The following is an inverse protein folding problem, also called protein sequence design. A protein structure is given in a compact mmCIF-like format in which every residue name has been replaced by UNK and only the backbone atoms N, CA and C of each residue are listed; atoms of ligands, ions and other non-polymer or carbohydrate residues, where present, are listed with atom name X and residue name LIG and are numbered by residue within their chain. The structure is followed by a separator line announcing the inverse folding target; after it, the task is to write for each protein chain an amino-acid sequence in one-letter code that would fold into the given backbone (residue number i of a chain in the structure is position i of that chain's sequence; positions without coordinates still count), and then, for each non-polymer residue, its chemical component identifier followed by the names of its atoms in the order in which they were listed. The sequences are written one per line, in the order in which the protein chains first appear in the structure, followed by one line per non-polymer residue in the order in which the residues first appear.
data_IF_360407614394
#
_entry.id   IF_360407614394
#
_cell.length_a   1.000
_cell.length_b   1.000
_cell.length_c   1.000
_cell.angle_alpha   90.00
_cell.angle_beta   90.00
_cell.angle_gamma   90.00
#
_symmetry.space_group_name_H-M   'P 1'
#
loop_
_entity.id
_entity.type
_entity.pdbx_description
1 polymer ?
#
# COMPACT_ATOMS: atom_id res chain seq x y z
N UNK A 1 -8.02 -27.59 -23.52
CA UNK A 1 -7.15 -27.65 -22.47
C UNK A 1 -6.03 -26.50 -22.84
N UNK A 2 -6.77 -25.36 -21.62
CA UNK A 2 -5.74 -24.26 -21.73
C UNK A 2 -4.44 -24.52 -21.28
N UNK A 3 -2.86 -24.36 -22.10
CA UNK A 3 -1.61 -24.41 -21.62
C UNK A 3 -1.89 -23.64 -20.21
N UNK A 4 -0.98 -24.22 -19.50
CA UNK A 4 -0.46 -23.00 -18.12
C UNK A 4 0.60 -22.80 -18.97
N UNK A 5 0.56 -21.50 -18.93
CA UNK A 5 1.54 -20.36 -19.46
C UNK A 5 2.77 -20.74 -17.71
N UNK A 6 3.79 -21.23 -18.78
CA UNK A 6 5.03 -21.77 -17.70
C UNK A 6 5.48 -20.46 -17.05
N UNK A 7 5.47 -20.70 -15.78
CA UNK A 7 6.47 -19.38 -14.87
C UNK A 7 7.71 -19.34 -15.26
N UNK A 8 7.98 -17.81 -15.64
CA UNK A 8 9.29 -17.98 -16.02
C UNK A 8 10.07 -17.92 -15.26
N UNK A 9 11.92 -18.33 -15.53
CA UNK A 9 12.65 -18.60 -13.96
C UNK A 9 12.86 -17.23 -13.59
N UNK A 10 13.49 -17.20 -12.04
CA UNK A 10 13.59 -15.95 -11.20
C UNK A 10 14.73 -15.31 -12.59
N UNK A 11 15.72 -15.80 -12.53
CA UNK A 11 17.21 -15.47 -13.70
C UNK A 11 16.47 -14.67 -15.10
N UNK A 12 15.48 -15.27 -15.62
CA UNK A 12 14.73 -14.92 -16.63
C UNK A 12 14.12 -13.17 -16.59
N UNK A 13 13.57 -13.44 -15.29
CA UNK A 13 12.80 -12.37 -14.73
C UNK A 13 13.96 -10.86 -14.48
N UNK A 14 15.12 -11.29 -14.16
CA UNK A 14 16.36 -10.34 -13.83
C UNK A 14 16.81 -9.70 -15.02
N UNK A 15 17.04 -10.88 -16.08
CA UNK A 15 17.50 -10.51 -17.21
C UNK A 15 16.75 -9.58 -17.73
N UNK A 16 15.44 -9.66 -17.94
CA UNK A 16 14.53 -8.19 -18.70
C UNK A 16 14.50 -7.28 -18.20
N UNK A 17 14.61 -7.62 -16.59
CA UNK A 17 14.61 -6.30 -15.61
C UNK A 17 15.09 -5.25 -15.73
N UNK A 18 16.82 -5.76 -16.27
CA UNK A 18 17.82 -4.92 -16.64
C UNK A 18 18.01 -3.68 -17.55
N UNK A 19 18.26 -2.30 -17.24
CA UNK A 19 17.81 -1.58 -17.70
C UNK A 19 16.82 -0.81 -18.03
N UNK A 20 15.59 -1.30 -17.44
CA UNK A 20 14.37 -0.67 -17.12
C UNK A 20 14.20 0.61 -16.34
N UNK A 21 13.42 0.99 -16.21
CA UNK A 21 12.77 2.03 -15.07
C UNK A 21 11.51 1.84 -14.50
N UNK A 22 11.32 1.84 -13.37
CA UNK A 22 10.20 1.30 -12.39
C UNK A 22 9.11 3.16 -12.21
N UNK A 23 8.41 2.94 -12.02
CA UNK A 23 7.89 4.44 -12.22
C UNK A 23 6.97 4.23 -10.47
N UNK A 24 7.45 4.33 -9.47
CA UNK A 24 7.11 4.07 -8.18
C UNK A 24 5.70 5.02 -7.66
N UNK A 25 4.89 4.74 -7.48
CA UNK A 25 4.11 5.57 -7.02
C UNK A 25 4.09 5.68 -5.47
N UNK A 26 4.17 6.43 -5.24
CA UNK A 26 4.04 6.55 -3.39
C UNK A 26 3.64 7.59 -2.43
N UNK A 27 3.28 7.60 -1.57
CA UNK A 27 3.29 8.87 -0.62
C UNK A 27 4.53 9.44 -0.24
N UNK A 28 4.82 10.61 -0.15
CA UNK A 28 5.98 11.19 0.10
C UNK A 28 5.86 11.97 1.56
N UNK A 29 4.58 12.13 2.55
CA UNK A 29 4.33 12.93 3.25
C UNK A 29 5.68 12.61 4.14
N UNK A 30 6.60 12.04 4.59
CA UNK A 30 7.24 11.56 5.55
C UNK A 30 8.48 11.55 4.93
N UNK A 31 10.06 12.00 5.87
CA UNK A 31 11.03 12.04 5.10
C UNK A 31 11.49 10.97 5.25
N UNK A 32 11.61 10.12 6.45
CA UNK A 32 12.49 9.11 6.77
C UNK A 32 11.82 7.74 5.66
N UNK A 33 10.68 7.95 5.05
CA UNK A 33 10.45 7.12 4.08
C UNK A 33 10.72 7.10 2.86
N UNK A 34 10.90 8.55 2.34
CA UNK A 34 11.78 9.12 1.37
C UNK A 34 12.55 8.49 1.18
N UNK A 35 13.54 9.16 1.88
CA UNK A 35 15.00 8.40 2.45
C UNK A 35 15.70 7.08 2.25
N UNK A 36 14.20 6.46 3.05
CA UNK A 36 14.50 4.81 2.73
C UNK A 36 14.14 3.74 1.72
N UNK A 37 13.40 4.86 0.52
CA UNK A 37 12.82 4.92 -0.80
C UNK A 37 13.55 5.07 -1.91
N UNK A 38 14.54 6.29 -1.10
CA UNK A 38 16.06 6.20 -2.29
C UNK A 38 17.29 5.93 -2.31
N UNK A 39 17.28 5.28 -1.21
CA UNK A 39 17.98 4.00 -0.80
C UNK A 39 17.97 2.68 -1.55
N UNK A 40 16.94 2.38 -1.50
CA UNK A 40 16.16 1.44 -2.03
C UNK A 40 16.37 1.51 -3.60
N UNK A 41 16.45 2.98 -3.81
CA UNK A 41 16.47 2.93 -5.41
C UNK A 41 17.97 2.35 -6.19
N UNK A 42 18.75 3.17 -5.03
CA UNK A 42 20.39 2.68 -5.21
C UNK A 42 21.07 1.23 -5.33
N UNK A 43 19.85 0.59 -4.39
CA UNK A 43 20.48 -0.85 -4.06
C UNK A 43 20.06 -1.44 -5.25
N UNK A 44 18.64 -1.05 -5.76
CA UNK A 44 17.78 -1.88 -6.94
C UNK A 44 19.36 -2.26 -8.03
N UNK A 45 19.22 -0.58 -8.36
CA UNK A 45 20.13 0.02 -9.53
C UNK A 45 21.21 -0.64 -9.55
N UNK A 46 22.19 -0.82 -8.20
CA UNK A 46 23.29 -1.32 -8.03
C UNK A 46 23.71 -2.91 -8.15
N UNK A 47 22.67 -3.60 -7.26
CA UNK A 47 22.42 -5.04 -7.44
C UNK A 47 21.77 -5.63 -8.84
N UNK A 48 20.86 -5.27 -9.52
CA UNK A 48 19.88 -5.22 -10.62
C UNK A 48 20.15 -4.61 -11.78
N UNK A 49 20.51 -3.06 -12.37
CA UNK A 49 20.30 -2.51 -13.29
C UNK A 49 19.21 -1.90 -13.38
N UNK A 50 18.31 -1.75 -12.15
CA UNK A 50 17.06 -1.30 -12.58
C UNK A 50 16.71 0.20 -11.70
N UNK A 51 15.99 0.81 -12.47
CA UNK A 51 16.68 2.29 -12.35
C UNK A 51 15.08 2.57 -11.50
N UNK A 52 14.49 2.78 -10.35
CA UNK A 52 13.77 3.17 -9.50
C UNK A 52 13.47 4.45 -9.28
N UNK A 53 12.16 5.07 -10.14
CA UNK A 53 11.91 6.68 -10.06
C UNK A 53 10.52 6.44 -8.99
N UNK A 54 10.83 7.19 -7.97
CA UNK A 54 9.78 7.31 -6.88
C UNK A 54 9.09 8.74 -7.17
N UNK A 55 7.70 8.84 -7.53
CA UNK A 55 6.90 9.51 -8.00
C UNK A 55 6.02 9.47 -6.65
N UNK A 56 6.31 11.43 -6.42
CA UNK A 56 5.88 11.56 -5.36
C UNK A 56 4.46 11.85 -4.71
N UNK A 57 3.34 11.18 -4.39
CA UNK A 57 2.18 11.35 -4.38
C UNK A 57 1.84 12.15 -2.78
N UNK A 58 0.84 13.22 -2.61
CA UNK A 58 0.12 13.43 -1.95
C UNK A 58 -0.88 12.92 -1.20
N UNK A 59 -1.57 11.87 -1.94
CA UNK A 59 -2.57 10.85 -1.17
C UNK A 59 -2.15 9.67 -2.85
N UNK A 60 -2.91 8.32 -2.16
CA UNK A 60 -2.39 7.01 -3.50
C UNK A 60 -3.75 7.36 -4.23
N UNK A 61 -4.75 7.80 -3.84
CA UNK A 61 -6.01 8.33 -4.97
C UNK A 61 -5.67 9.17 -6.28
N UNK A 62 -4.49 9.50 -6.34
CA UNK A 62 -3.86 10.44 -7.88
C UNK A 62 -3.37 9.14 -8.54
N UNK A 63 -2.66 8.33 -7.97
CA UNK A 63 -2.28 7.36 -9.17
C UNK A 63 -3.51 6.39 -9.46
N UNK A 64 -4.33 6.04 -8.91
CA UNK A 64 -5.62 5.80 -9.07
C UNK A 64 -6.55 6.33 -9.89
N UNK A 65 -6.89 7.69 -9.76
CA UNK A 65 -7.42 8.54 -11.26
C UNK A 65 -6.41 8.14 -12.88
N UNK A 66 -4.95 8.68 -12.08
CA UNK A 66 -3.89 8.49 -13.24
C UNK A 66 -4.31 7.22 -14.23
N UNK A 67 -4.72 5.92 -13.15
CA UNK A 67 -4.43 4.74 -14.20
C UNK A 67 -5.85 4.15 -14.66
N UNK A 68 -7.07 4.49 -13.86
CA UNK A 68 -8.57 5.02 -14.26
C UNK A 68 -8.56 5.52 -15.63
N UNK A 69 -7.71 6.79 -15.46
CA UNK A 69 -8.17 7.95 -17.19
C UNK A 69 -7.17 7.14 -18.12
N UNK A 70 -5.85 6.59 -17.88
CA UNK A 70 -5.08 5.92 -19.03
C UNK A 70 -5.38 4.81 -19.34
N UNK A 71 -6.70 3.76 -18.41
CA UNK A 71 -7.53 2.86 -19.32
C UNK A 71 -8.34 3.44 -19.81
N UNK A 72 -9.55 4.72 -19.26
CA UNK A 72 -10.38 4.95 -20.15
C UNK A 72 -9.78 5.36 -21.55
N UNK A 73 -8.96 6.21 -21.95
CA UNK A 73 -7.91 6.45 -23.15
C UNK A 73 -7.74 5.72 -24.22
N UNK A 74 -7.90 4.04 -23.33
CA UNK A 74 -7.56 2.87 -24.17
C UNK A 74 -6.20 2.35 -24.49
N UNK A 75 -5.39 3.34 -23.16
CA UNK A 75 -4.01 2.61 -23.22
C UNK A 75 -3.73 1.55 -22.42
N UNK A 76 -3.02 0.33 -23.07
CA UNK A 76 -3.27 -1.10 -22.55
C UNK A 76 -1.91 -1.11 -22.57
N UNK A 77 -0.72 0.11 -22.56
CA UNK A 77 0.65 -0.54 -22.47
C UNK A 77 1.68 0.86 -22.02
N UNK A 78 2.58 0.80 -21.54
CA UNK A 78 3.30 1.99 -21.44
C UNK A 78 2.78 2.96 -20.43
N UNK A 79 1.89 2.72 -19.62
CA UNK A 79 1.28 3.73 -18.60
C UNK A 79 2.22 4.36 -17.81
N UNK A 80 2.56 5.01 -16.85
CA UNK A 80 2.71 6.15 -16.00
C UNK A 80 3.17 5.26 -14.46
N UNK A 81 2.00 4.55 -14.12
CA UNK A 81 2.68 4.04 -13.09
C UNK A 81 2.72 2.53 -13.06
N UNK A 82 3.78 2.12 -12.63
CA UNK A 82 4.52 0.46 -12.65
C UNK A 82 4.10 -0.23 -11.60
N UNK A 83 4.37 0.36 -10.63
CA UNK A 83 4.28 -0.25 -8.90
C UNK A 83 3.45 0.78 -8.21
N UNK A 84 2.67 0.98 -7.11
CA UNK A 84 2.12 2.04 -6.61
C UNK A 84 1.94 1.31 -4.95
N UNK A 85 2.10 1.92 -3.55
CA UNK A 85 1.74 1.79 -2.93
C UNK A 85 0.41 2.30 -2.42
N UNK A 86 -0.21 1.17 -2.45
CA UNK A 86 -1.54 0.89 -2.52
C UNK A 86 -2.08 0.39 -1.24
N UNK A 87 -3.24 0.99 -0.85
CA UNK A 87 -4.32 0.11 0.75
C UNK A 87 -5.34 0.31 0.38
N UNK A 88 -6.90 -0.27 1.52
CA UNK A 88 -7.98 0.47 1.60
C UNK A 88 -8.79 0.43 0.23
N UNK A 89 -9.57 1.58 -0.02
CA UNK A 89 -10.49 1.66 -1.09
C UNK A 89 -9.91 2.21 -2.22
N UNK A 90 -8.74 1.78 -1.77
CA UNK A 90 -7.73 2.59 -3.52
C UNK A 90 -7.43 0.95 -4.05
N UNK A 91 -6.89 0.23 -3.40
CA UNK A 91 -6.57 -0.87 -3.32
C UNK A 91 -7.95 -1.77 -4.16
N UNK A 92 -9.29 -1.89 -3.94
CA UNK A 92 -10.37 -2.56 -3.70
C UNK A 92 -10.83 -1.80 -5.22
N UNK A 93 -10.83 0.02 -5.35
CA UNK A 93 -11.21 0.32 -6.76
C UNK A 93 -10.49 -0.38 -8.21
N UNK A 94 -9.33 -0.32 -8.02
CA UNK A 94 -8.39 -0.62 -8.70
C UNK A 94 -8.62 -2.54 -8.88
N UNK A 95 -8.61 -3.30 -7.99
CA UNK A 95 -9.46 -4.45 -8.08
C UNK A 95 -10.76 -4.95 -8.82
N UNK A 96 -11.35 -4.16 -8.33
CA UNK A 96 -12.50 -4.67 -8.76
C UNK A 96 -12.47 -4.05 -9.82
N UNK A 97 -12.01 -3.26 -11.03
CA UNK A 97 -11.88 -2.63 -12.39
C UNK A 97 -10.74 -3.88 -13.16
N UNK A 98 -10.25 -4.55 -12.82
CA UNK A 98 -9.19 -5.76 -13.19
C UNK A 98 -7.99 -4.44 -13.63
N UNK A 99 -7.97 -4.18 -12.95
CA UNK A 99 -6.25 -2.70 -13.34
C UNK A 99 -5.06 -3.41 -12.29
N UNK A 100 -5.15 -4.24 -11.53
CA UNK A 100 -3.93 -5.02 -10.99
C UNK A 100 -3.37 -6.00 -11.52
N UNK A 101 -1.99 -5.98 -11.57
CA UNK A 101 -1.32 -7.28 -11.92
C UNK A 101 -1.46 -8.32 -11.32
N UNK A 102 -1.69 -9.19 -11.35
CA UNK A 102 -1.32 -10.55 -10.65
C UNK A 102 -2.04 -11.88 -11.40
N UNK A 103 -2.05 -13.16 -10.15
CA UNK A 103 -0.96 -12.86 -9.22
C UNK A 103 0.29 -12.98 -9.83
N UNK A 104 1.06 -12.37 -8.36
CA UNK A 104 2.38 -11.95 -8.50
C UNK A 104 2.89 -12.51 -7.32
N UNK A 105 2.92 -12.17 -6.19
CA UNK A 105 3.81 -11.81 -5.09
C UNK A 105 4.16 -13.47 -4.67
N UNK A 106 3.70 -14.59 -4.65
CA UNK A 106 3.86 -16.33 -4.65
C UNK A 106 5.18 -16.32 -4.99
N UNK A 107 5.17 -15.51 -6.43
CA UNK A 107 6.42 -16.03 -7.17
C UNK A 107 8.01 -15.14 -6.66
N UNK A 108 7.68 -14.38 -5.55
CA UNK A 108 8.79 -13.68 -5.39
C UNK A 108 9.55 -14.43 -4.40
N UNK A 109 10.56 -14.60 -4.91
CA UNK A 109 11.42 -15.98 -4.09
C UNK A 109 11.66 -15.33 -2.56
N UNK A 110 11.77 -14.11 -2.49
CA UNK A 110 11.36 -13.77 -0.57
C UNK A 110 10.00 -13.96 -0.04
N UNK A 111 8.82 -14.46 -1.52
CA UNK A 111 8.10 -14.38 -0.33
C UNK A 111 7.46 -15.24 0.72
N UNK A 112 8.26 -16.59 0.71
CA UNK A 112 8.14 -17.32 1.48
C UNK A 112 8.63 -16.83 3.22
N UNK A 113 9.42 -15.96 3.41
CA UNK A 113 9.34 -14.98 4.38
C UNK A 113 8.45 -14.24 4.86
N UNK A 114 7.53 -14.19 4.13
CA UNK A 114 6.10 -13.42 4.56
C UNK A 114 5.28 -14.45 5.10
N UNK A 115 4.83 -14.17 6.62
CA UNK A 115 3.84 -14.65 7.44
C UNK A 115 2.96 -14.61 7.09
N UNK A 116 2.10 -15.68 6.30
CA UNK A 116 0.42 -15.29 5.60
C UNK A 116 -0.42 -15.87 6.35
N UNK A 117 0.11 -16.68 7.64
CA UNK A 117 -0.96 -17.06 8.57
C UNK A 117 -1.01 -16.58 9.99
N UNK A 118 0.27 -15.95 10.43
CA UNK A 118 -0.10 -15.33 11.69
C UNK A 118 -0.81 -14.10 11.60
N UNK A 119 0.27 -13.94 10.28
CA UNK A 119 -0.59 -11.62 9.96
C UNK A 119 -1.12 -11.84 9.17
N UNK A 120 -2.58 -11.83 9.74
CA UNK A 120 -3.57 -12.30 8.47
C UNK A 120 -3.92 -10.49 7.28
N UNK A 121 -2.78 -9.75 8.07
CA UNK A 121 -3.01 -7.90 6.74
C UNK A 121 -1.93 -8.55 5.73
N UNK A 122 -0.95 -9.31 5.98
CA UNK A 122 -0.76 -10.13 4.92
C UNK A 122 -0.95 -10.75 3.16
N UNK A 123 -2.20 -10.78 3.68
CA UNK A 123 -2.69 -11.13 2.64
C UNK A 123 -4.03 -10.91 2.22
N UNK A 124 -4.86 -10.02 3.28
CA UNK A 124 -6.09 -9.41 3.48
C UNK A 124 -5.59 -7.65 3.97
N UNK A 125 -6.53 -7.18 2.60
CA UNK A 125 -6.22 -5.32 2.86
C UNK A 125 -7.54 -5.51 2.97
N UNK A 126 -7.73 -4.45 4.43
CA UNK A 126 -8.60 -4.10 5.50
C UNK A 126 -10.17 -5.50 5.30
N UNK A 127 -10.99 -5.38 4.21
CA UNK A 127 -11.91 -6.93 4.55
C UNK A 127 -11.97 -7.58 3.10
N UNK A 128 -10.57 -7.31 1.88
CA UNK A 128 -10.85 -7.92 0.93
C UNK A 128 -9.20 -8.47 0.84
N UNK A 129 -9.40 -9.94 -0.14
CA UNK A 129 -8.18 -10.96 -0.17
C UNK A 129 -7.82 -10.35 -1.10
N UNK A 130 -5.99 -9.80 -0.84
CA UNK A 130 -5.11 -9.23 -1.99
C UNK A 130 -4.75 -10.57 -3.25
N UNK A 131 -5.07 -11.40 -3.32
CA UNK A 131 -5.26 -12.68 -4.26
C UNK A 131 -3.70 -12.49 -4.98
N UNK A 132 -2.93 -12.35 -4.33
CA UNK A 132 -1.43 -12.32 -4.71
C UNK A 132 -1.03 -11.12 -5.87
N UNK A 133 -2.07 -10.07 -5.71
CA UNK A 133 -1.73 -8.58 -6.63
C UNK A 133 -1.01 -7.74 -5.66
N UNK A 134 -0.64 -8.03 -4.68
CA UNK A 134 0.31 -7.13 -3.61
C UNK A 134 1.14 -7.84 -2.85
N UNK A 135 1.70 -7.25 -2.73
CA UNK A 135 3.21 -7.47 -1.42
C UNK A 135 3.11 -6.53 -0.26
N UNK A 136 3.07 -7.59 0.46
CA UNK A 136 3.48 -6.61 1.80
C UNK A 136 4.67 -5.77 2.05
N UNK A 137 5.10 -4.57 2.43
CA UNK A 137 6.31 -4.39 2.56
C UNK A 137 6.66 -3.11 4.07
N UNK A 138 5.22 -3.09 4.74
CA UNK A 138 5.02 -1.92 5.73
C UNK A 138 4.14 -2.09 6.17
N UNK A 139 4.06 -2.07 7.68
CA UNK A 139 3.26 -1.98 8.72
C UNK A 139 2.51 -0.60 9.12
N UNK A 140 1.54 0.15 9.45
CA UNK A 140 1.42 0.88 9.96
C UNK A 140 0.24 0.30 11.04
N UNK A 141 0.04 0.86 11.98
CA UNK A 141 -1.34 1.39 12.63
C UNK A 141 -1.73 2.62 12.99
N UNK A 142 -3.06 2.75 13.55
CA UNK A 142 -3.93 3.90 13.94
C UNK A 142 -3.82 3.65 15.60
N UNK A 143 -3.05 4.53 16.03
CA UNK A 143 -2.57 5.14 17.29
C UNK A 143 -3.58 6.28 17.81
N UNK A 144 -3.57 6.18 18.76
CA UNK A 144 -4.44 7.69 19.75
C UNK A 144 -3.24 8.75 20.35
N UNK A 145 -3.56 9.66 20.61
CA UNK A 145 -2.26 10.93 21.03
C UNK A 145 -2.98 11.48 22.64
N UNK A 146 -3.19 11.33 23.64
CA UNK A 146 -3.68 12.29 24.51
C UNK A 146 -2.53 12.88 25.40
N UNK A 147 -3.34 14.11 25.50
CA UNK A 147 -2.46 15.23 26.67
C UNK A 147 -2.61 14.48 28.30
N UNK A 148 -1.06 14.41 28.76
CA UNK A 148 -1.20 13.31 29.72
C UNK A 148 -1.89 14.13 31.43
N UNK A 149 -1.52 15.34 30.91
CA UNK A 149 -2.08 16.83 31.81
C UNK A 149 -3.60 16.85 31.88
N UNK A 150 -3.92 16.38 31.42
CA UNK A 150 -5.41 16.78 31.12
C UNK A 150 -6.05 15.69 30.93
N UNK A 151 -5.73 14.38 30.68
CA UNK A 151 -6.39 12.89 30.63
C UNK A 151 -5.73 12.24 31.44
N UNK A 152 -5.22 12.39 32.36
CA UNK A 152 -4.46 11.41 33.54
C UNK A 152 -4.32 9.80 33.28
N UNK A 153 -6.13 9.54 32.99
CA UNK A 153 -6.48 8.32 32.85
C UNK A 153 -7.24 8.10 31.70
N UNK A 154 -6.32 7.79 30.60
CA UNK A 154 -7.03 7.76 29.29
C UNK A 154 -8.12 6.24 29.13
N UNK A 155 -8.80 6.45 28.15
CA UNK A 155 -9.59 5.37 27.96
C UNK A 155 -8.75 3.88 27.48
N UNK A 156 -8.90 2.69 27.41
CA UNK A 156 -8.33 1.74 27.05
C UNK A 156 -8.79 0.46 26.26
N UNK A 157 -10.15 1.14 25.95
CA UNK A 157 -11.13 -0.01 24.77
C UNK A 157 -12.06 1.50 24.04
N UNK A 158 -12.88 1.02 23.02
CA UNK A 158 -13.45 1.68 22.06
C UNK A 158 -14.85 2.24 23.04
N UNK A 159 -15.41 0.95 23.68
CA UNK A 159 -16.30 1.72 24.90
C UNK A 159 -15.94 2.24 25.75
N UNK A 160 -15.13 2.16 26.19
CA UNK A 160 -14.33 3.18 27.36
C UNK A 160 -14.23 4.55 26.69
N UNK A 161 -13.86 4.63 25.80
CA UNK A 161 -13.33 5.98 24.33
C UNK A 161 -15.06 6.78 24.22
N UNK A 162 -15.89 5.81 24.05
CA UNK A 162 -17.42 6.55 23.40
C UNK A 162 -17.98 7.32 24.98
N UNK A 163 -18.31 6.02 26.38
CA UNK A 163 -18.35 6.62 27.30
C UNK A 163 -17.50 8.01 27.56
N UNK A 164 -16.35 7.90 27.30
CA UNK A 164 -15.82 9.59 28.26
C UNK A 164 -15.95 10.66 27.36
N UNK A 165 -16.08 10.31 26.15
CA UNK A 165 -16.54 11.04 24.73
C UNK A 165 -17.69 12.06 25.33
N UNK A 166 -18.75 11.22 25.45
CA UNK A 166 -20.22 11.52 25.81
C UNK A 166 -20.00 12.25 27.38
N UNK A 167 -18.86 11.99 28.42
CA UNK A 167 -19.13 12.94 29.67
C UNK A 167 -17.88 14.41 29.66
N UNK A 168 -16.82 14.21 27.65
CA UNK A 168 -16.47 15.03 27.81
C UNK A 168 -16.72 15.49 26.38
N UNK A 169 -17.49 16.24 26.13
CA UNK A 169 -18.15 16.87 24.18
C UNK A 169 -16.93 17.76 24.12
N UNK A 170 -16.47 17.62 22.75
CA UNK A 170 -15.60 18.40 22.21
C UNK A 170 -14.19 18.44 22.36
N UNK A 171 -14.37 17.47 23.20
CA UNK A 171 -12.61 16.84 23.78
C UNK A 171 -12.11 15.75 23.17
N UNK A 172 -12.97 15.08 21.86
CA UNK A 172 -12.65 13.80 21.53
C UNK A 172 -12.58 14.61 20.01
N UNK A 173 -11.39 14.34 18.58
CA UNK A 173 -11.12 14.58 17.71
C UNK A 173 -11.03 13.34 16.62
N UNK A 174 -10.91 13.14 15.83
CA UNK A 174 -10.93 12.37 14.71
C UNK A 174 -10.35 13.10 13.41
N UNK A 175 -9.75 12.69 12.46
CA UNK A 175 -9.86 13.15 11.53
C UNK A 175 -11.09 12.38 10.67
N UNK A 176 -11.70 13.65 9.21
CA UNK A 176 -12.51 13.37 8.72
C UNK A 176 -13.04 11.53 8.15
N UNK A 177 -13.91 11.39 7.97
CA UNK A 177 -14.32 10.00 6.87
C UNK A 177 -13.27 10.32 5.59
N UNK A 178 -13.50 11.30 5.14
CA UNK A 178 -13.11 11.68 3.75
C UNK A 178 -11.62 11.51 3.83
N UNK A 179 -10.92 11.30 4.69
CA UNK A 179 -9.41 10.89 4.94
C UNK A 179 -9.08 9.69 5.40
N UNK A 180 -8.04 8.98 4.62
CA UNK A 180 -7.79 7.55 4.80
C UNK A 180 -8.08 7.04 6.10
N UNK A 181 -7.21 8.09 7.16
CA UNK A 181 -7.18 7.87 8.84
C UNK A 181 -8.18 7.54 9.65
N UNK A 182 -9.51 8.60 8.67
CA UNK A 182 -10.87 8.56 9.32
C UNK A 182 -11.24 7.46 9.17
N UNK A 183 -11.56 7.07 7.97
CA UNK A 183 -11.79 5.73 7.23
C UNK A 183 -11.34 4.65 8.28
N UNK A 184 -9.74 4.61 8.12
CA UNK A 184 -9.29 3.63 9.29
C UNK A 184 -9.75 3.30 10.37
N UNK A 185 -9.98 4.74 10.75
CA UNK A 185 -10.64 4.81 12.25
C UNK A 185 -12.22 3.91 12.73
N UNK A 186 -12.59 4.39 11.68
CA UNK A 186 -14.39 3.91 11.84
C UNK A 186 -14.66 2.51 11.10
N UNK A 187 -13.54 1.60 10.98
CA UNK A 187 -13.62 0.21 10.58
C UNK A 187 -13.45 -0.77 11.89
#
# INVERSE_FOLDING_TARGET
VRAQAQVPAWSDVLAKARGQTVNFNAWAGDEKTNAFLQWVAAEVDKRHGVKVNHVKLKDTSEAVTRVVAEKAAGRTSGGSVDLVWINGPNFLALKEQGLLHGPFSQRLPNYVRVDTIGIRSNVIDFTLPVDGMASPWRRAQIVFVYDGKRVPTPPRSVRELAAWAQRNPGRLTHPSVRNFLGVTFLK
#
